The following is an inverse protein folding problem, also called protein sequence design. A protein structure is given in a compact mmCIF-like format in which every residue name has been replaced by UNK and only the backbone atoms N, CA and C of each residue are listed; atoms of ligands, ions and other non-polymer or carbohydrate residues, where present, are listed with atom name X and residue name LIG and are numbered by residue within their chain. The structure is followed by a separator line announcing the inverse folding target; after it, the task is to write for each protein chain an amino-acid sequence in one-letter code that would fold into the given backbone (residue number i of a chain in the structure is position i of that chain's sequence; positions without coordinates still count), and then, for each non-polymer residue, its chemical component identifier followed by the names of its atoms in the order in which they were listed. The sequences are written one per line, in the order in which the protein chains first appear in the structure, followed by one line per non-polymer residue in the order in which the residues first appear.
data_IF_372126889503
#
_entry.id   IF_372126889503
#
_cell.length_a   1.000
_cell.length_b   1.000
_cell.length_c   1.000
_cell.angle_alpha   90.00
_cell.angle_beta   90.00
_cell.angle_gamma   90.00
#
_symmetry.space_group_name_H-M   'P 1'
#
loop_
_entity.id
_entity.type
_entity.pdbx_description
1 polymer ?
#
# COMPACT_ATOMS: atom_id res chain seq x y z
N UNK A 1 48.68 11.94 30.84
CA UNK A 1 46.98 11.95 30.32
C UNK A 1 46.93 12.28 29.36
N UNK A 2 46.29 11.52 28.56
CA UNK A 2 45.63 11.17 26.94
C UNK A 2 46.41 10.11 25.97
N UNK A 3 45.53 9.23 26.31
CA UNK A 3 45.05 7.97 26.12
C UNK A 3 43.59 7.09 26.12
N UNK A 4 43.16 7.98 25.97
CA UNK A 4 41.42 7.77 26.72
C UNK A 4 41.27 7.01 25.06
N UNK A 5 41.38 6.19 24.87
CA UNK A 5 40.95 5.28 23.38
C UNK A 5 40.43 6.23 22.62
N UNK A 6 41.05 6.19 21.38
CA UNK A 6 40.47 7.39 19.62
C UNK A 6 39.51 5.95 19.03
N UNK A 7 39.32 4.77 19.67
CA UNK A 7 38.46 4.02 19.31
C UNK A 7 36.94 4.01 20.12
N UNK A 8 36.97 4.25 21.77
CA UNK A 8 35.99 4.61 22.51
C UNK A 8 35.19 6.54 21.80
N UNK A 9 36.12 6.95 21.35
CA UNK A 9 35.42 8.20 20.92
C UNK A 9 35.26 8.55 19.35
N UNK A 10 35.11 7.39 18.70
CA UNK A 10 35.06 7.11 17.33
C UNK A 10 33.69 5.94 17.55
N UNK A 11 33.60 5.24 18.29
CA UNK A 11 32.09 4.30 18.53
C UNK A 11 31.31 5.43 19.22
N UNK A 12 31.71 6.36 19.89
CA UNK A 12 30.99 7.41 20.50
C UNK A 12 29.98 8.33 19.18
N UNK A 13 30.81 8.24 18.47
CA UNK A 13 30.33 8.82 16.94
C UNK A 13 29.59 8.59 16.06
N UNK A 14 29.68 6.88 16.00
CA UNK A 14 29.53 5.99 15.19
C UNK A 14 28.08 5.26 15.65
N UNK A 15 27.97 5.58 17.14
CA UNK A 15 26.57 5.08 17.73
C UNK A 15 25.07 5.86 17.13
N UNK A 16 25.30 7.17 17.29
CA UNK A 16 23.71 8.05 16.44
C UNK A 16 23.56 7.83 15.15
N UNK A 17 24.17 7.62 14.34
CA UNK A 17 24.30 7.45 12.94
C UNK A 17 24.14 5.81 12.65
N UNK A 18 24.41 4.55 13.89
CA UNK A 18 23.90 3.07 13.56
C UNK A 18 22.42 3.56 14.05
N UNK A 19 21.98 4.14 15.10
CA UNK A 19 20.64 4.38 15.68
C UNK A 19 19.57 4.83 14.82
N UNK A 20 20.24 5.89 13.82
CA UNK A 20 19.53 6.35 12.93
C UNK A 20 19.54 5.83 11.81
N UNK A 21 19.87 5.23 11.11
CA UNK A 21 20.12 4.21 10.16
C UNK A 21 19.15 2.57 10.53
N UNK A 22 19.36 2.54 11.86
CA UNK A 22 18.18 1.28 12.23
C UNK A 22 16.85 1.84 12.18
N UNK A 23 16.28 3.19 12.39
CA UNK A 23 14.94 4.03 12.73
C UNK A 23 14.74 4.18 11.15
N UNK A 24 15.51 4.87 10.57
CA UNK A 24 15.27 4.83 8.73
C UNK A 24 14.57 3.24 8.36
N UNK A 25 15.76 2.45 8.55
CA UNK A 25 15.35 0.80 7.79
C UNK A 25 14.41 0.36 8.26
N UNK A 26 13.95 0.39 9.84
CA UNK A 26 12.22 0.00 10.79
C UNK A 26 11.31 0.91 10.12
N UNK A 27 11.40 2.08 10.05
CA UNK A 27 10.57 3.40 9.59
C UNK A 27 10.38 2.43 8.02
N UNK A 28 10.93 2.34 7.12
CA UNK A 28 11.30 2.34 5.40
C UNK A 28 10.36 0.54 5.42
N UNK A 29 10.71 -0.13 6.44
CA UNK A 29 10.19 -1.39 6.55
C UNK A 29 8.67 -1.29 6.70
N UNK A 30 8.31 -0.49 7.40
CA UNK A 30 6.72 -0.13 8.11
C UNK A 30 5.73 0.14 6.94
N UNK A 31 6.53 1.80 6.73
CA UNK A 31 5.64 1.96 4.87
C UNK A 31 5.66 1.68 4.22
N UNK A 32 6.43 0.70 3.52
CA UNK A 32 6.56 -0.09 2.10
C UNK A 32 5.87 -1.15 2.15
N UNK A 33 5.87 -2.03 3.51
CA UNK A 33 4.66 -3.12 3.61
C UNK A 33 3.40 -2.69 3.74
N UNK A 34 2.30 -1.71 3.98
CA UNK A 34 1.37 -1.09 3.86
C UNK A 34 0.81 -0.98 2.69
N UNK A 35 0.39 -2.48 2.01
CA UNK A 35 -0.18 -1.74 0.40
C UNK A 35 -1.35 -1.10 0.84
N UNK A 36 -1.51 -0.52 0.21
CA UNK A 36 -2.41 0.84 0.12
C UNK A 36 -4.10 -0.22 -0.60
N UNK A 37 -4.82 -1.04 0.47
CA UNK A 37 -5.64 -1.92 -0.15
C UNK A 37 -6.98 -0.65 -0.89
N UNK A 38 -6.86 -1.69 -1.95
CA UNK A 38 -8.27 -0.77 -2.82
C UNK A 38 -9.75 -0.55 -2.29
N UNK A 39 -10.60 0.42 -2.50
CA UNK A 39 -11.92 0.65 -1.64
C UNK A 39 -12.62 0.06 -2.47
N UNK A 40 -12.81 -1.20 -2.00
CA UNK A 40 -13.65 -2.37 -2.13
C UNK A 40 -15.60 -1.61 -1.77
N UNK A 41 -15.66 -1.26 -1.15
CA UNK A 41 -16.52 -0.49 -0.39
C UNK A 41 -17.25 0.51 -0.59
N UNK A 42 -18.45 1.15 -1.01
CA UNK A 42 -19.45 2.43 -1.42
C UNK A 42 -19.49 2.81 -2.60
N UNK A 43 -19.85 3.81 -3.21
CA UNK A 43 -20.09 4.34 -4.31
C UNK A 43 -18.72 5.21 -4.75
N UNK A 44 -18.58 5.09 -5.97
CA UNK A 44 -17.10 5.60 -6.98
C UNK A 44 -17.68 6.12 -7.88
N UNK A 45 -17.92 7.72 -8.09
CA UNK A 45 -18.31 8.11 -10.12
C UNK A 45 -17.39 8.01 -10.84
N UNK A 46 -17.23 7.09 -12.01
CA UNK A 46 -16.04 6.74 -12.52
C UNK A 46 -16.64 7.48 -14.36
N UNK A 47 -16.13 7.70 -15.15
CA UNK A 47 -16.45 8.34 -16.35
C UNK A 47 -16.18 6.93 -17.38
N UNK A 48 -17.13 6.84 -18.19
CA UNK A 48 -17.41 5.90 -19.25
C UNK A 48 -18.28 4.53 -19.08
N UNK A 49 -18.83 4.72 -17.80
CA UNK A 49 -20.35 4.10 -17.76
C UNK A 49 -21.64 4.82 -18.22
N UNK A 50 -22.26 4.17 -18.52
CA UNK A 50 -23.35 3.77 -19.46
C UNK A 50 -24.84 4.21 -18.13
N UNK A 51 -24.59 3.25 -17.66
CA UNK A 51 -25.11 2.94 -16.30
C UNK A 51 -24.47 2.81 -15.35
N UNK A 52 -25.87 2.40 -14.31
CA UNK A 52 -25.08 1.91 -13.06
C UNK A 52 -24.37 0.13 -13.03
N UNK A 53 -23.42 0.46 -12.32
CA UNK A 53 -22.92 -0.91 -12.50
C UNK A 53 -22.56 -1.17 -10.67
N UNK A 54 -22.82 -3.06 -10.33
CA UNK A 54 -23.06 -2.97 -8.69
C UNK A 54 -21.79 -4.22 -8.65
N UNK A 55 -20.80 -4.17 -8.23
CA UNK A 55 -19.70 -4.96 -7.42
C UNK A 55 -19.72 -5.25 -6.33
N UNK A 56 -19.89 -6.58 -5.94
CA UNK A 56 -19.69 -7.49 -4.72
C UNK A 56 -18.90 -8.01 -4.67
N UNK A 57 -18.12 -8.94 -3.56
CA UNK A 57 -17.44 -9.84 -3.92
C UNK A 57 -17.81 -10.98 -2.49
N UNK A 58 -17.82 -12.05 -2.35
CA UNK A 58 -18.00 -13.15 -2.09
C UNK A 58 -17.02 -14.11 -0.29
N UNK A 59 -17.50 -14.56 -0.17
CA UNK A 59 -16.77 -14.83 1.27
C UNK A 59 -15.47 -15.10 0.93
N UNK A 60 -15.20 -15.65 -0.28
CA UNK A 60 -13.50 -16.02 -1.24
C UNK A 60 -13.20 -15.11 -1.69
N UNK A 61 -13.81 -13.88 -1.85
CA UNK A 61 -13.39 -13.09 -2.54
C UNK A 61 -13.73 -12.64 -4.24
N UNK A 62 -14.20 -13.46 -4.36
CA UNK A 62 -14.13 -13.72 -5.95
C UNK A 62 -15.32 -12.22 -6.12
N UNK A 63 -15.28 -11.96 -7.09
CA UNK A 63 -16.17 -10.34 -7.84
C UNK A 63 -17.13 -10.85 -8.39
N UNK A 64 -18.20 -10.23 -8.25
CA UNK A 64 -19.37 -10.51 -9.31
C UNK A 64 -19.82 -9.18 -9.37
N UNK A 65 -20.20 -8.83 -10.59
CA UNK A 65 -20.63 -7.87 -11.50
C UNK A 65 -21.76 -7.89 -12.15
N UNK A 66 -22.55 -7.37 -11.65
CA UNK A 66 -24.17 -7.14 -12.14
C UNK A 66 -23.85 -5.20 -12.92
N UNK A 67 -24.39 -5.33 -14.18
CA UNK A 67 -25.20 -4.25 -14.50
C UNK A 67 -25.59 -4.37 -16.08
N UNK A 68 -26.35 -3.51 -16.80
CA UNK A 68 -27.79 -3.61 -17.51
C UNK A 68 -27.71 -3.67 -18.79
N UNK A 69 -26.32 -3.70 -19.22
CA UNK A 69 -25.77 -3.88 -20.70
C UNK A 69 -24.06 -4.48 -20.52
N UNK A 70 -23.64 -5.26 -21.94
CA UNK A 70 -22.44 -6.06 -21.93
C UNK A 70 -21.33 -4.75 -21.63
N UNK A 71 -21.24 -3.51 -22.21
CA UNK A 71 -20.60 -2.80 -22.18
C UNK A 71 -19.79 -2.15 -20.81
N UNK A 72 -20.95 -1.99 -19.97
CA UNK A 72 -20.74 -1.56 -18.47
C UNK A 72 -20.28 -3.16 -17.55
N UNK A 73 -20.47 -3.88 -18.19
CA UNK A 73 -19.87 -5.54 -17.48
C UNK A 73 -18.73 -5.36 -17.72
N UNK A 74 -18.10 -5.43 -19.04
CA UNK A 74 -16.60 -5.32 -19.39
C UNK A 74 -16.17 -4.54 -18.91
N UNK A 75 -16.59 -2.89 -18.44
CA UNK A 75 -15.66 -2.19 -17.90
C UNK A 75 -15.57 -2.36 -16.21
N UNK A 76 -17.12 -2.99 -15.65
CA UNK A 76 -16.80 -3.51 -14.67
C UNK A 76 -15.45 -4.51 -14.03
N UNK A 77 -15.26 -5.40 -15.06
CA UNK A 77 -14.66 -6.17 -15.05
C UNK A 77 -13.29 -5.96 -14.85
N UNK A 78 -12.77 -4.72 -16.12
CA UNK A 78 -11.44 -4.12 -16.11
C UNK A 78 -10.96 -3.45 -14.75
N UNK A 79 -12.28 -2.63 -14.71
CA UNK A 79 -11.85 -2.01 -12.90
C UNK A 79 -11.61 -2.48 -12.08
N UNK A 80 -12.43 -4.34 -11.80
CA UNK A 80 -11.86 -4.98 -10.50
C UNK A 80 -10.61 -5.44 -11.35
N UNK A 81 -10.46 -5.95 -12.23
CA UNK A 81 -9.06 -6.36 -12.22
C UNK A 81 -7.70 -5.42 -12.02
N UNK A 82 -7.85 -4.12 -11.67
CA UNK A 82 -7.26 -3.16 -11.86
C UNK A 82 -7.20 -2.84 -10.28
N UNK A 83 -8.14 -3.33 -9.54
CA UNK A 83 -7.84 -2.99 -7.89
C UNK A 83 -6.91 -3.85 -7.15
#
# INVERSE_FOLDING_TARGET
MKAVNSAVLRHASLAPVLVLASVALLSGCFTLTRPALPQVRGSTAVEGLNEQVEIYRDAAGVAHIIATNDADVFFGQGYVHAQ
#
